data_IF_468988039249
#
_entry.id   IF_468988039249
#
_cell.length_a   1.000
_cell.length_b   1.000
_cell.length_c   1.000
_cell.angle_alpha   90.00
_cell.angle_beta   90.00
_cell.angle_gamma   90.00
#
_symmetry.space_group_name_H-M   'P 1'
#
loop_
_entity.id
_entity.type
_entity.pdbx_description
1 polymer ?
#
# COMPACT_ATOMS: atom_id res chain seq x y z
N UNK A 1 7.93 -2.11 27.29
CA UNK A 1 8.61 -1.51 26.13
C UNK A 1 8.04 -2.50 25.35
N UNK A 2 8.66 -3.44 25.19
CA UNK A 2 8.11 -4.40 23.56
C UNK A 2 6.72 -4.49 23.22
N UNK A 3 5.78 -3.69 23.99
CA UNK A 3 4.40 -3.75 23.32
C UNK A 3 4.48 -2.31 22.89
N UNK A 4 4.99 -1.22 22.87
CA UNK A 4 5.25 0.00 22.38
C UNK A 4 5.80 0.19 21.16
N UNK A 5 7.18 -0.93 20.48
CA UNK A 5 7.38 -1.19 19.97
C UNK A 5 7.15 -2.03 18.87
N UNK A 6 6.08 -2.53 19.43
CA UNK A 6 5.22 -3.48 18.64
C UNK A 6 4.13 -2.53 17.69
N UNK A 7 3.49 -1.49 18.45
CA UNK A 7 2.81 -0.81 17.95
C UNK A 7 3.19 0.36 17.02
N UNK A 8 4.70 0.90 17.36
CA UNK A 8 5.00 1.69 16.58
C UNK A 8 5.51 1.04 14.81
N UNK A 9 6.24 0.52 15.20
CA UNK A 9 6.29 -0.97 13.71
C UNK A 9 5.26 -1.06 12.68
N UNK A 10 4.14 -1.37 13.44
CA UNK A 10 2.59 -1.74 12.83
C UNK A 10 2.39 -0.46 12.44
N UNK A 11 2.58 0.76 13.24
CA UNK A 11 1.89 2.42 12.41
C UNK A 11 2.86 2.52 11.23
N UNK A 12 4.45 1.95 11.41
CA UNK A 12 4.98 2.18 10.31
C UNK A 12 4.87 1.73 8.93
N UNK A 13 4.45 0.54 9.62
CA UNK A 13 3.41 -0.37 8.01
C UNK A 13 2.23 -0.03 7.44
N UNK A 14 1.48 0.52 8.60
CA UNK A 14 0.33 1.15 7.59
C UNK A 14 0.49 2.08 7.32
N UNK A 15 1.64 3.00 7.72
CA UNK A 15 1.93 4.41 7.20
C UNK A 15 2.69 4.02 5.44
N UNK A 16 3.26 3.20 5.20
CA UNK A 16 3.74 2.55 4.06
C UNK A 16 2.63 1.92 2.88
N UNK A 17 1.79 1.44 3.76
CA UNK A 17 0.91 0.90 2.69
C UNK A 17 -0.08 1.77 2.35
N UNK A 18 -0.57 2.56 3.45
CA UNK A 18 -1.48 3.85 2.75
C UNK A 18 -1.17 5.36 1.94
N UNK A 19 0.37 5.05 2.30
CA UNK A 19 1.26 6.38 1.53
C UNK A 19 2.25 5.67 0.90
N UNK A 20 2.44 5.16 -0.12
CA UNK A 20 3.19 4.15 -0.96
C UNK A 20 4.64 4.99 -1.33
N UNK A 21 6.02 5.15 -1.29
CA UNK A 21 6.80 5.91 -1.56
C UNK A 21 7.95 4.93 -2.62
N UNK A 22 8.26 5.20 -3.28
CA UNK A 22 9.64 4.58 -4.18
C UNK A 22 10.61 4.95 -3.51
N UNK A 23 11.55 4.20 -3.21
CA UNK A 23 13.21 4.46 -2.61
C UNK A 23 14.04 4.74 -3.82
N UNK A 24 15.00 5.89 -3.18
CA UNK A 24 16.11 6.06 -4.92
C UNK A 24 17.11 4.45 -4.54
N UNK A 25 17.13 3.90 -3.90
CA UNK A 25 18.22 2.74 -4.29
C UNK A 25 17.50 1.79 -5.18
N UNK A 26 15.82 1.72 -5.05
CA UNK A 26 15.39 0.78 -5.64
C UNK A 26 14.03 1.27 -6.30
N UNK A 27 14.14 1.79 -7.47
CA UNK A 27 13.49 2.43 -8.67
C UNK A 27 12.92 1.18 -9.44
N UNK A 28 11.86 1.67 -9.54
CA UNK A 28 10.49 1.12 -9.92
C UNK A 28 9.91 -0.11 -9.14
N UNK A 29 10.45 0.02 -7.84
CA UNK A 29 9.52 -0.91 -6.74
C UNK A 29 9.08 -0.05 -5.44
N UNK A 30 7.36 0.12 -5.74
CA UNK A 30 6.84 1.13 -4.23
C UNK A 30 6.88 0.31 -3.15
N UNK A 31 6.93 0.92 -2.02
CA UNK A 31 6.69 0.25 -0.33
C UNK A 31 5.82 -0.82 -0.40
N UNK A 32 4.55 -0.49 -1.31
CA UNK A 32 3.21 -1.23 -1.25
C UNK A 32 3.28 -2.67 -2.48
N UNK A 33 3.92 -2.73 -3.23
CA UNK A 33 4.61 -3.83 -3.78
C UNK A 33 5.14 -4.35 -2.80
N UNK A 34 6.26 -3.90 -2.33
CA UNK A 34 7.26 -4.49 -1.50
C UNK A 34 6.13 -5.48 -0.50
N UNK A 35 5.84 -4.81 0.41
CA UNK A 35 4.53 -5.10 1.32
C UNK A 35 3.34 -6.47 0.63
N UNK A 36 2.78 -6.41 -0.81
CA UNK A 36 2.21 -7.14 -1.27
C UNK A 36 2.82 -8.59 -1.48
N UNK A 37 4.08 -8.11 -1.77
CA UNK A 37 5.03 -9.16 -2.31
C UNK A 37 4.92 -10.32 -0.84
N UNK A 38 5.20 -9.57 0.18
CA UNK A 38 5.43 -10.13 1.59
C UNK A 38 4.15 -10.40 2.26
N UNK A 39 3.09 -9.87 1.88
CA UNK A 39 1.76 -10.41 1.99
C UNK A 39 1.02 -11.92 1.32
N UNK A 40 1.54 -11.83 0.04
CA UNK A 40 0.46 -13.21 -0.40
C UNK A 40 2.27 -14.11 -0.52
N UNK A 41 3.11 -14.16 0.16
CA UNK A 41 4.46 -14.98 0.64
C UNK A 41 3.47 -15.47 1.91
N UNK A 42 3.26 -14.66 2.80
CA UNK A 42 3.11 -14.98 4.28
C UNK A 42 1.56 -15.51 4.16
N UNK A 43 0.51 -15.23 3.07
CA UNK A 43 -0.80 -15.84 2.69
C UNK A 43 -0.80 -17.30 2.27
N UNK A 44 0.37 -17.07 1.28
CA UNK A 44 0.68 -18.75 0.40
C UNK A 44 0.93 -19.66 1.94
N UNK A 45 2.10 -19.51 2.95
CA UNK A 45 2.67 -20.19 4.07
C UNK A 45 1.24 -20.40 4.61
N UNK A 46 0.27 -19.71 5.21
CA UNK A 46 -0.83 -19.60 6.06
C UNK A 46 -1.66 -20.49 5.40
N UNK A 47 -1.67 -20.47 4.25
CA UNK A 47 -3.19 -21.51 3.16
C UNK A 47 -2.24 -22.95 3.64
N UNK A 48 -1.22 -23.03 3.30
CA UNK A 48 -0.63 -24.16 3.19
C UNK A 48 -0.23 -24.95 4.77
N UNK A 49 -0.53 -24.56 5.70
CA UNK A 49 -0.76 -24.97 7.46
C UNK A 49 -2.07 -25.36 7.15
N UNK A 50 -3.10 -24.95 6.30
CA UNK A 50 -4.37 -24.92 6.72
C UNK A 50 -5.12 -23.85 8.04
N UNK A 51 -4.10 -23.28 7.96
CA UNK A 51 -4.89 -21.92 8.77
C UNK A 51 -5.89 -21.14 8.27
N UNK A 52 -6.45 -20.93 7.36
CA UNK A 52 -7.64 -20.75 6.52
C UNK A 52 -8.45 -22.23 5.72
N UNK A 53 -9.14 -22.51 6.84
CA UNK A 53 -10.29 -23.48 6.21
C UNK A 53 -11.35 -22.59 6.27
N UNK A 54 -11.71 -21.81 5.17
CA UNK A 54 -13.36 -21.07 5.49
C UNK A 54 -13.65 -20.09 4.43
N UNK A 55 -14.20 -19.82 3.83
CA UNK A 55 -15.00 -18.63 3.42
C UNK A 55 -14.00 -17.37 2.49
N UNK A 56 -12.71 -17.64 3.14
CA UNK A 56 -11.76 -16.54 2.46
C UNK A 56 -11.54 -16.86 1.37
N UNK A 57 -11.02 -18.08 0.84
CA UNK A 57 -10.98 -18.42 -0.43
C UNK A 57 -11.77 -18.61 -1.43
N UNK A 58 -12.92 -18.34 -1.25
CA UNK A 58 -14.11 -18.51 -2.01
C UNK A 58 -14.19 -16.80 -2.44
N UNK A 59 -14.22 -16.41 -1.77
CA UNK A 59 -14.56 -15.17 -1.43
C UNK A 59 -13.20 -13.84 -2.66
N UNK A 60 -11.80 -14.48 -2.36
CA UNK A 60 -11.05 -14.09 -3.33
C UNK A 60 -10.82 -15.10 -4.59
N UNK A 61 -11.09 -16.13 -4.62
CA UNK A 61 -11.46 -16.68 -6.24
C UNK A 61 -12.30 -15.64 -6.82
N UNK A 62 -13.50 -15.57 -6.03
CA UNK A 62 -14.69 -14.60 -6.63
C UNK A 62 -14.22 -13.29 -7.39
N UNK A 63 -13.29 -12.44 -6.20
CA UNK A 63 -13.04 -11.49 -6.44
C UNK A 63 -12.20 -11.89 -7.52
N UNK A 64 -11.42 -12.69 -7.75
CA UNK A 64 -10.42 -12.57 -8.82
C UNK A 64 -11.02 -12.51 -10.27
N UNK A 65 -12.09 -13.48 -10.04
CA UNK A 65 -13.03 -13.49 -11.47
C UNK A 65 -13.38 -12.58 -11.99
N UNK A 66 -14.17 -11.76 -11.25
CA UNK A 66 -14.47 -10.60 -11.71
C UNK A 66 -13.42 -9.28 -12.14
N UNK A 67 -12.30 -9.39 -11.45
CA UNK A 67 -11.27 -8.66 -11.66
C UNK A 67 -10.74 -9.16 -13.27
N UNK A 68 -10.47 -10.44 -13.42
CA UNK A 68 -10.43 -10.75 -14.62
C UNK A 68 -11.34 -10.52 -15.91
N UNK A 69 -12.51 -10.52 -15.46
CA UNK A 69 -13.68 -9.75 -16.40
C UNK A 69 -13.34 -8.44 -16.75
N UNK A 70 -13.15 -7.91 -15.43
CA UNK A 70 -12.85 -6.44 -16.23
C UNK A 70 -11.46 -6.31 -16.97
N UNK A 71 -10.25 -7.14 -16.67
CA UNK A 71 -8.88 -7.29 -17.62
C UNK A 71 -9.49 -7.28 -18.97
N UNK A 72 -10.16 -8.68 -19.18
CA UNK A 72 -10.49 -8.93 -20.29
C UNK A 72 -11.61 -7.67 -21.41
N UNK A 73 -12.26 -7.59 -20.32
CA UNK A 73 -13.01 -6.29 -21.36
C UNK A 73 -12.33 -5.50 -21.75
N UNK A 74 -11.45 -4.72 -20.54
CA UNK A 74 -10.61 -3.58 -21.23
C UNK A 74 -9.91 -3.83 -22.13
N UNK A 75 -9.42 -5.01 -22.57
CA UNK A 75 -8.16 -5.79 -23.41
C UNK A 75 -8.81 -5.46 -24.45
N UNK A 76 -10.35 -5.86 -24.49
CA UNK A 76 -11.00 -5.79 -26.31
C UNK A 76 -11.66 -4.29 -26.29
N UNK A 77 -11.66 -3.72 -25.29
CA UNK A 77 -11.58 -2.17 -24.91
C UNK A 77 -10.81 -1.50 -25.99
N UNK A 78 -9.36 -1.80 -25.32
CA UNK A 78 -8.06 -1.07 -25.89
C UNK A 78 -8.03 -1.55 -27.22
N UNK A 79 -8.39 -2.58 -27.60
CA UNK A 79 -7.99 -3.11 -29.19
C UNK A 79 -8.76 -2.67 -30.06
N UNK A 80 -9.63 -2.74 -30.06
CA UNK A 80 -11.00 -2.05 -30.69
C UNK A 80 -10.90 -0.43 -30.93
N UNK A 81 -10.80 0.05 -30.07
CA UNK A 81 -10.36 1.78 -29.90
C UNK A 81 -9.09 1.73 -30.42
N UNK A 82 -8.19 1.02 -30.65
CA UNK A 82 -6.68 1.26 -30.76
C UNK A 82 -6.02 2.55 -30.12
N UNK A 83 -5.88 2.07 -28.42
CA UNK A 83 -5.70 3.09 -27.59
C UNK A 83 -4.52 2.28 -26.99
N UNK A 84 -3.93 3.30 -26.55
CA UNK A 84 -2.37 2.57 -25.60
C UNK A 84 -2.83 2.86 -23.75
N UNK A 85 -4.11 2.97 -23.42
CA UNK A 85 -4.08 3.01 -21.97
C UNK A 85 -5.08 1.55 -21.54
N UNK A 86 -3.71 0.85 -20.98
CA UNK A 86 -3.64 -0.48 -20.64
C UNK A 86 -4.08 -0.53 -18.80
N UNK A 87 -4.18 0.60 -18.49
CA UNK A 87 -4.78 0.90 -16.78
C UNK A 87 -5.30 -0.34 -16.12
N UNK A 88 -6.65 -0.37 -17.16
CA UNK A 88 -7.47 -1.67 -16.40
C UNK A 88 -7.06 -2.65 -16.87
N UNK A 89 -6.44 -3.30 -18.09
CA UNK A 89 -5.52 -4.74 -18.55
C UNK A 89 -5.09 -5.30 -17.54
N UNK A 90 -3.93 -4.54 -16.60
CA UNK A 90 -3.64 -4.92 -15.49
C UNK A 90 -4.51 -5.41 -14.14
N UNK A 91 -5.25 -4.58 -14.47
CA UNK A 91 -6.77 -4.28 -13.04
C UNK A 91 -6.17 -5.74 -11.78
N UNK A 92 -6.49 -7.50 -12.51
CA UNK A 92 -6.08 -8.42 -12.05
C UNK A 92 -4.81 -8.25 -11.23
N UNK A 93 -3.86 -7.78 -11.74
CA UNK A 93 -2.88 -7.54 -10.87
C UNK A 93 -2.91 -6.81 -9.35
N UNK A 94 -3.01 -5.30 -10.07
CA UNK A 94 -3.41 -4.83 -9.30
C UNK A 94 -4.07 -4.91 -7.95
N UNK A 95 -5.62 -5.98 -8.13
CA UNK A 95 -6.19 -6.24 -7.03
C UNK A 95 -5.38 -6.72 -6.01
N UNK A 96 -4.44 -7.77 -6.86
CA UNK A 96 -3.98 -8.90 -5.87
C UNK A 96 -2.79 -7.94 -5.02
N UNK A 97 -2.01 -7.36 -6.06
CA UNK A 97 -1.01 -6.51 -5.15
C UNK A 97 -1.60 -5.07 -4.11
N UNK A 98 -2.78 -5.02 -4.08
CA UNK A 98 -3.81 -4.42 -2.90
C UNK A 98 -4.29 -5.50 -1.73
N UNK A 99 -4.62 -6.41 -2.00
CA UNK A 99 -4.81 -7.62 -1.21
C UNK A 99 -3.54 -7.80 -0.33
N UNK A 100 -3.04 -8.06 -1.13
CA UNK A 100 -1.08 -8.79 -0.85
C UNK A 100 -0.96 -7.93 0.94
N UNK A 101 -0.67 -6.89 0.00
CA UNK A 101 -0.28 -5.45 0.99
C UNK A 101 -1.63 -5.28 2.27
N UNK A 102 -2.71 -5.34 1.72
CA UNK A 102 -3.36 -5.14 3.09
C UNK A 102 -3.28 -6.62 3.85
N UNK A 103 -3.42 -7.42 3.53
CA UNK A 103 -3.21 -8.84 4.01
C UNK A 103 -2.18 -8.39 5.29
N UNK A 104 -1.34 -8.17 4.29
CA UNK A 104 0.62 -8.31 5.50
C UNK A 104 -0.27 -6.83 6.67
N UNK A 105 0.02 -5.89 6.25
CA UNK A 105 -0.82 -5.09 7.48
C UNK A 105 -1.68 -5.63 8.37
N UNK A 106 -2.61 -6.44 8.02
CA UNK A 106 -3.75 -6.91 9.30
C UNK A 106 -3.04 -7.91 10.18
N UNK A 107 -2.24 -8.93 9.36
CA UNK A 107 -1.87 -9.42 10.10
C UNK A 107 -0.73 -9.71 10.96
N UNK A 108 0.34 -8.23 10.59
CA UNK A 108 0.99 -7.44 11.79
C UNK A 108 -0.03 -7.12 12.48
N UNK A 109 -1.56 -6.43 12.46
CA UNK A 109 -2.02 -6.03 13.36
C UNK A 109 -2.59 -6.61 14.35
N UNK A 110 -2.57 -7.98 13.64
CA UNK A 110 -3.50 -9.16 15.01
C UNK A 110 -2.34 -9.60 15.48
N UNK A 111 -0.95 -9.98 15.27
CA UNK A 111 0.23 -10.13 15.93
C UNK A 111 0.69 -9.13 17.04
N UNK A 112 0.23 -8.26 17.13
CA UNK A 112 0.59 -7.36 17.61
C UNK A 112 -0.39 -6.86 19.15
N UNK A 113 -1.88 -7.47 18.35
CA UNK A 113 -3.17 -6.98 19.32
C UNK A 113 -3.35 -8.40 19.93
N UNK A 114 -3.50 -9.61 19.28
CA UNK A 114 -3.85 -10.72 19.86
C UNK A 114 -5.50 -10.52 19.01
N UNK A 115 -6.20 -9.70 18.66
CA UNK A 115 -6.72 -9.17 17.89
C UNK A 115 -6.98 -8.51 16.85
N UNK A 116 -8.19 -8.20 15.80
CA UNK A 116 -8.62 -7.96 14.72
C UNK A 116 -9.68 -7.21 14.84
N UNK A 117 -10.05 -5.87 15.20
CA UNK A 117 -11.52 -5.66 14.85
C UNK A 117 -11.56 -3.77 13.56
N UNK A 118 -12.40 -3.52 13.07
CA UNK A 118 -12.42 -2.69 11.96
C UNK A 118 -11.70 -1.12 13.38
N UNK A 119 -12.26 -1.02 14.25
CA UNK A 119 -12.29 0.05 15.00
C UNK A 119 -10.23 0.15 15.04
N UNK A 120 -9.77 -0.91 15.56
CA UNK A 120 -8.68 -1.18 15.73
C UNK A 120 -7.60 -0.65 14.33
N UNK A 121 -8.35 -1.38 13.07
CA UNK A 121 -7.68 -0.56 11.80
C UNK A 121 -7.82 1.04 11.52
N UNK A 122 -9.32 1.37 11.97
CA UNK A 122 -9.42 3.14 11.79
C UNK A 122 -8.47 3.85 12.83
N UNK A 123 -8.20 3.18 14.08
CA UNK A 123 -7.45 3.80 15.26
C UNK A 123 -6.04 4.10 14.16
N UNK A 124 -5.54 2.87 13.64
CA UNK A 124 -4.08 3.18 13.03
C UNK A 124 -4.14 4.11 11.83
N UNK A 125 -5.46 3.65 10.94
CA UNK A 125 -5.31 4.72 10.25
C UNK A 125 -5.40 6.43 10.32
N UNK A 126 -6.07 6.74 11.19
CA UNK A 126 -6.28 8.15 11.73
C UNK A 126 -4.89 8.27 12.32
N UNK A 127 -4.15 7.65 13.15
CA UNK A 127 -2.76 7.76 13.47
C UNK A 127 -1.93 8.10 12.34
N UNK A 128 -1.69 7.33 11.49
CA UNK A 128 -1.11 7.76 10.08
C UNK A 128 -1.48 9.07 9.52
N UNK A 129 -2.77 9.34 9.28
CA UNK A 129 -2.94 10.43 8.48
C UNK A 129 -2.44 11.48 9.35
N UNK A 130 -2.78 11.35 10.48
CA UNK A 130 -2.63 12.51 11.75
C UNK A 130 -0.68 13.07 11.54
N UNK A 131 -0.18 12.06 11.74
CA UNK A 131 1.79 11.74 11.57
C UNK A 131 2.08 12.32 10.32
N UNK A 132 1.25 12.24 9.39
CA UNK A 132 1.05 12.36 7.51
C UNK A 132 1.30 13.99 7.51
N UNK A 133 0.23 14.41 7.76
CA UNK A 133 -0.20 15.97 8.27
C UNK A 133 0.67 16.44 8.86
N UNK A 134 1.20 16.01 10.16
CA UNK A 134 1.97 16.60 11.23
C UNK A 134 3.53 17.05 10.23
N UNK A 135 4.06 15.79 9.60
CA UNK A 135 5.50 16.11 8.75
C UNK A 135 5.19 16.73 7.37
N UNK A 136 3.99 16.57 7.11
CA UNK A 136 3.71 17.67 5.97
C UNK A 136 3.88 19.05 6.06
N UNK A 137 3.34 19.84 7.13
CA UNK A 137 3.14 20.97 8.10
C UNK A 137 4.83 21.18 8.62
N UNK A 138 5.64 20.66 9.11
CA UNK A 138 7.08 20.60 9.69
C UNK A 138 7.81 20.45 8.61
N UNK A 139 7.97 19.71 7.33
CA UNK A 139 8.36 19.93 5.85
C UNK A 139 8.31 21.26 5.16
N UNK A 140 7.18 22.31 5.32
CA UNK A 140 6.84 23.34 5.04
C UNK A 140 7.59 24.03 5.33
N UNK A 141 7.31 24.42 7.20
CA UNK A 141 8.13 25.25 8.26
C UNK A 141 9.75 25.29 8.19
N UNK A 142 10.61 23.73 8.32
CA UNK A 142 11.59 23.77 7.95
C UNK A 142 12.21 23.17 6.87
N UNK A 143 12.60 23.92 5.84
CA UNK A 143 13.29 23.41 4.68
C UNK A 143 14.65 22.77 4.93
N UNK A 144 15.60 22.43 6.15
CA UNK A 144 16.08 21.32 5.89
C UNK A 144 15.93 19.80 6.06
N UNK A 145 14.31 19.39 7.02
CA UNK A 145 13.60 18.10 6.70
C UNK A 145 13.34 17.91 5.45
N UNK A 146 12.56 18.65 5.07
CA UNK A 146 12.50 18.73 3.67
C UNK A 146 13.26 17.99 2.74
N UNK A 147 14.55 18.68 2.49
CA UNK A 147 15.76 18.29 1.92
C UNK A 147 15.98 17.08 2.21
N UNK A 148 15.85 16.74 3.23
CA UNK A 148 16.55 15.14 4.07
C UNK A 148 15.54 14.38 3.43
N UNK A 149 14.35 14.24 3.64
CA UNK A 149 12.89 13.31 2.95
C UNK A 149 13.25 12.94 1.37
N UNK A 150 13.41 14.64 1.17
CA UNK A 150 13.34 13.97 -0.48
C UNK A 150 14.84 13.40 -1.02
N UNK A 151 16.14 13.45 -0.29
CA UNK A 151 17.06 12.72 -0.35
C UNK A 151 16.52 10.99 -0.74
N UNK A 152 16.01 10.76 0.61
CA UNK A 152 15.45 9.29 0.22
C UNK A 152 14.42 8.70 -0.48
N UNK A 153 13.49 9.69 -0.94
CA UNK A 153 12.06 9.67 -2.26
C UNK A 153 12.94 9.73 -3.47
N UNK A 154 12.36 7.95 -4.32
CA UNK A 154 12.49 8.26 -5.48
C UNK A 154 11.54 9.09 -6.44
N UNK A 155 11.83 9.35 -7.32
CA UNK A 155 11.02 9.94 -8.76
C UNK A 155 10.66 11.45 -8.34
N UNK A 156 12.08 11.82 -7.97
CA UNK A 156 12.20 13.44 -7.68
C UNK A 156 11.27 14.55 -8.91
N UNK A 157 11.04 13.66 -10.14
CA UNK A 157 10.93 14.76 -11.29
C UNK A 157 9.41 14.53 -11.29
N UNK A 158 8.87 13.35 -11.40
CA UNK A 158 7.89 12.88 -11.37
C UNK A 158 7.03 13.37 -10.19
N UNK A 159 7.75 13.25 -9.13
CA UNK A 159 6.78 13.89 -7.70
C UNK A 159 6.97 14.92 -7.54
N UNK A 160 7.86 15.63 -7.79
CA UNK A 160 7.91 17.04 -7.51
C UNK A 160 6.93 18.42 -8.65
N UNK A 161 6.93 17.59 -10.07
CA UNK A 161 6.13 18.19 -10.36
C UNK A 161 4.64 18.56 -10.58
N UNK A 162 4.21 16.75 -9.88
CA UNK A 162 2.98 17.03 -9.09
C UNK A 162 2.68 17.79 -7.77
N UNK A 163 3.96 17.79 -6.76
CA UNK A 163 3.57 18.44 -5.68
C UNK A 163 4.07 19.68 -5.87
N UNK A 164 4.15 20.71 -6.86
CA UNK A 164 4.29 22.02 -6.94
C UNK A 164 2.72 22.77 -6.67
N UNK A 165 3.84 23.30 -5.31
CA UNK A 165 2.25 24.37 -4.98
C UNK A 165 1.67 23.55 -3.78
N UNK A 166 1.67 21.83 -3.56
CA UNK A 166 0.79 21.77 -2.60
C UNK A 166 1.77 21.41 -1.39
N UNK A 167 0.70 21.06 -0.41
CA UNK A 167 2.10 20.17 0.89
C UNK A 167 1.12 19.09 1.11
N UNK A 168 3.17 18.32 1.07
CA UNK A 168 3.30 16.81 0.99
C UNK A 168 3.88 15.91 2.17
N UNK A 169 3.19 15.14 2.19
CA UNK A 169 4.48 14.23 3.75
C UNK A 169 5.06 13.22 2.20
N UNK A 170 5.34 11.99 3.66
CA UNK A 170 5.80 11.12 2.84
C UNK A 170 5.18 10.02 2.27
N UNK A 171 5.38 10.02 0.79
CA UNK A 171 4.34 9.31 -0.33
C UNK A 171 3.31 9.49 -0.16
N UNK A 172 2.32 11.04 0.21
CA UNK A 172 1.35 12.01 -0.30
C UNK A 172 1.36 12.05 -1.50
N UNK A 173 1.62 11.80 -2.71
CA UNK A 173 2.18 12.53 -3.96
C UNK A 173 1.61 11.20 -4.93
N UNK A 174 1.33 10.20 -4.78
CA UNK A 174 1.20 8.78 -5.19
C UNK A 174 -0.76 8.53 -5.68
#
# INVERSE_FOLDING_TARGET
MIKYIGMLVVTMITSMYFFPFEFTFLPGANTKMIMAGLGLVWFGINMARGAQRGGLNRDLFNLSIWAMGISLVSLVGVTLNNTSDYTFVTYVVSMWVWLGGAYFVVMWLKQTHGYLSIRLVSHYLIAVCVAQCVIALSMDMYSPLKQFVDSFLGGEEAFMGKAEGRLYGIGAAL
#
